data_IF_599619636362
#
_entry.id   IF_599619636362
#
_cell.length_a   1.000
_cell.length_b   1.000
_cell.length_c   1.000
_cell.angle_alpha   90.00
_cell.angle_beta   90.00
_cell.angle_gamma   90.00
#
_symmetry.space_group_name_H-M   'P 1'
#
loop_
_entity.id
_entity.type
_entity.pdbx_description
1 polymer ?
#
# COMPACT_ATOMS: atom_id res chain seq x y z
N UNK A 1 16.15 -5.32 3.80
CA UNK A 1 15.81 -6.13 5.26
C UNK A 1 16.20 -6.61 6.03
N UNK A 2 15.94 -6.66 6.72
CA UNK A 2 16.74 -7.32 8.32
C UNK A 2 16.10 -7.75 9.06
N UNK A 3 16.10 -8.86 10.42
CA UNK A 3 15.52 -8.39 11.70
C UNK A 3 15.76 -7.12 12.62
N UNK A 4 14.70 -6.93 13.55
CA UNK A 4 14.43 -5.88 13.93
C UNK A 4 15.51 -6.01 15.60
N UNK A 5 15.68 -6.98 15.86
CA UNK A 5 16.75 -6.96 17.06
C UNK A 5 17.88 -6.92 16.05
N UNK A 6 18.42 -7.50 15.26
CA UNK A 6 19.60 -8.10 14.55
C UNK A 6 20.16 -6.30 14.27
N UNK A 7 19.24 -5.11 13.75
CA UNK A 7 19.41 -4.18 13.47
C UNK A 7 19.44 -3.42 14.14
N UNK A 8 18.67 -2.88 15.53
CA UNK A 8 19.20 -2.80 16.73
C UNK A 8 20.65 -2.98 17.27
N UNK A 9 20.84 -4.15 17.52
CA UNK A 9 22.05 -4.95 18.05
C UNK A 9 23.51 -4.08 17.40
N UNK A 10 23.39 -3.94 15.70
CA UNK A 10 24.64 -3.39 15.10
C UNK A 10 24.50 -1.79 14.98
N UNK A 11 23.52 -1.57 15.41
CA UNK A 11 23.16 0.44 15.77
C UNK A 11 22.77 0.52 14.34
N UNK A 12 22.37 -0.04 13.47
CA UNK A 12 21.55 0.21 12.24
C UNK A 12 20.31 1.49 12.17
N UNK A 13 20.65 2.75 11.37
CA UNK A 13 19.69 3.37 11.48
C UNK A 13 18.29 2.77 10.47
N UNK A 14 17.11 2.74 11.28
CA UNK A 14 16.11 2.46 11.23
C UNK A 14 15.09 3.32 9.98
N UNK A 15 14.40 2.73 9.35
CA UNK A 15 13.44 3.87 8.60
C UNK A 15 12.40 3.35 8.60
N UNK A 16 11.86 1.87 9.09
CA UNK A 16 10.30 1.81 8.90
C UNK A 16 10.53 0.46 9.23
N UNK A 17 9.26 -0.30 9.87
CA UNK A 17 8.87 -1.66 9.97
C UNK A 17 8.27 -2.32 9.24
N UNK A 18 8.59 -2.94 8.60
CA UNK A 18 7.43 -4.83 7.60
C UNK A 18 6.49 -5.01 8.89
N UNK A 19 5.80 -4.63 9.40
CA UNK A 19 4.61 -5.21 10.70
C UNK A 19 4.04 -6.22 10.68
N UNK A 20 3.41 -6.42 9.01
CA UNK A 20 2.37 -7.32 8.71
C UNK A 20 3.00 -7.91 7.09
N UNK A 21 2.79 -9.23 6.89
CA UNK A 21 2.46 -9.91 5.38
C UNK A 21 1.51 -10.85 5.13
N UNK A 22 0.86 -10.83 3.84
CA UNK A 22 -0.04 -12.04 3.55
C UNK A 22 0.08 -11.76 2.04
N UNK A 23 -0.46 -12.85 1.93
CA UNK A 23 -0.66 -13.41 0.11
C UNK A 23 -1.88 -14.63 -0.14
N UNK A 24 -2.63 -14.13 -1.04
CA UNK A 24 -3.85 -14.67 -1.07
C UNK A 24 -3.93 -15.18 -2.82
N UNK A 25 -4.87 -16.17 -3.17
CA UNK A 25 -5.29 -15.97 -4.57
C UNK A 25 -6.98 -16.23 -4.50
N UNK A 26 -7.29 -15.53 -5.65
CA UNK A 26 -8.55 -15.43 -6.14
C UNK A 26 -9.19 -16.31 -6.63
N UNK A 27 -8.55 -17.57 -7.27
CA UNK A 27 -8.50 -18.66 -7.55
C UNK A 27 -9.83 -18.32 -8.53
N UNK A 28 -9.88 -17.13 -9.50
CA UNK A 28 -11.13 -16.86 -10.75
C UNK A 28 -10.73 -16.98 -11.51
N UNK A 29 -9.53 -16.37 -12.22
CA UNK A 29 -9.28 -16.39 -13.93
C UNK A 29 -7.93 -16.21 -13.81
N UNK A 30 -7.03 -17.03 -15.03
CA UNK A 30 -5.91 -16.60 -15.21
C UNK A 30 -5.06 -15.39 -15.34
N UNK A 31 -6.03 -14.25 -16.00
CA UNK A 31 -5.46 -13.39 -16.05
C UNK A 31 -6.24 -11.90 -15.46
N UNK A 32 -8.02 -12.75 -15.48
CA UNK A 32 -8.91 -10.82 -14.38
C UNK A 32 -8.30 -11.06 -13.10
N UNK A 33 -8.46 -9.94 -12.37
CA UNK A 33 -8.47 -10.09 -10.73
C UNK A 33 -10.29 -10.33 -10.57
N UNK A 34 -10.39 -11.05 -9.50
CA UNK A 34 -12.20 -11.51 -9.31
C UNK A 34 -12.69 -9.94 -8.88
N UNK A 35 -13.64 -9.74 -9.70
CA UNK A 35 -14.89 -8.42 -9.76
C UNK A 35 -14.96 -7.91 -8.29
N UNK A 36 -15.20 -8.75 -7.45
CA UNK A 36 -15.64 -8.00 -5.88
C UNK A 36 -14.72 -8.04 -4.86
N UNK A 37 -13.21 -7.86 -5.66
CA UNK A 37 -12.20 -8.28 -4.66
C UNK A 37 -12.01 -8.70 -3.61
N UNK A 38 -12.53 -9.64 -3.44
CA UNK A 38 -12.71 -10.47 -2.11
C UNK A 38 -11.50 -11.29 -1.87
N UNK A 39 -11.05 -11.66 -3.13
CA UNK A 39 -9.19 -12.18 -2.96
C UNK A 39 -8.40 -11.08 -2.46
N UNK A 40 -8.00 -10.09 -3.08
CA UNK A 40 -7.62 -8.88 -2.63
C UNK A 40 -7.79 -8.21 -0.96
N UNK A 41 -9.04 -8.13 -0.64
CA UNK A 41 -9.34 -7.81 1.14
C UNK A 41 -9.04 -8.86 1.50
N UNK A 42 -8.86 -10.20 1.53
CA UNK A 42 -8.35 -11.41 2.31
C UNK A 42 -7.24 -11.24 2.77
N UNK A 43 -6.18 -10.67 1.70
CA UNK A 43 -4.61 -10.31 1.79
C UNK A 43 -4.44 -9.20 2.50
N UNK A 44 -5.35 -8.23 2.56
CA UNK A 44 -4.85 -6.91 3.12
C UNK A 44 -5.55 -7.09 4.79
N UNK A 45 -6.92 -7.68 4.95
CA UNK A 45 -7.18 -8.16 6.42
C UNK A 45 -6.44 -9.12 6.85
N UNK A 46 -5.86 -10.19 5.76
CA UNK A 46 -4.66 -10.76 6.63
C UNK A 46 -3.32 -10.30 7.32
N UNK A 47 -2.99 -9.56 6.11
CA UNK A 47 -1.73 -8.52 6.82
C UNK A 47 -1.76 -8.13 7.93
N UNK A 48 -2.95 -6.89 8.05
CA UNK A 48 -3.33 -6.74 9.27
C UNK A 48 -2.83 -7.59 10.38
N UNK A 49 -4.18 -8.44 10.39
CA UNK A 49 -3.84 -9.26 10.83
C UNK A 49 -2.52 -10.12 11.78
N UNK A 50 -1.87 -10.42 10.80
CA UNK A 50 -0.46 -10.48 11.07
C UNK A 50 0.74 -10.01 11.94
N UNK A 51 -0.02 -8.49 11.68
CA UNK A 51 0.77 -7.40 12.22
C UNK A 51 0.26 -6.92 13.29
N UNK A 52 -1.03 -7.44 13.82
CA UNK A 52 -1.81 -7.12 15.56
C UNK A 52 -2.11 -5.22 14.65
N UNK A 53 -2.39 -4.86 13.47
CA UNK A 53 -2.39 -3.78 13.18
C UNK A 53 -4.09 -3.43 12.76
N UNK A 54 -5.16 -2.31 13.70
CA UNK A 54 -6.37 -2.17 13.44
C UNK A 54 -6.59 -1.34 12.04
N UNK A 55 -7.83 -1.77 11.02
CA UNK A 55 -8.24 -1.04 10.00
C UNK A 55 -7.65 0.82 10.45
N UNK A 56 -7.88 0.92 11.48
CA UNK A 56 -8.23 2.26 11.97
C UNK A 56 -7.05 3.04 11.89
N UNK A 57 -5.86 2.52 12.19
CA UNK A 57 -4.36 3.07 11.89
C UNK A 57 -3.68 3.36 11.13
N UNK A 58 -4.52 2.49 10.02
CA UNK A 58 -4.19 2.81 8.46
C UNK A 58 -4.24 4.34 7.88
N UNK A 59 -3.28 4.89 8.04
CA UNK A 59 -3.66 6.14 7.25
C UNK A 59 -3.17 6.71 5.78
N UNK A 60 -2.50 5.81 4.91
CA UNK A 60 -2.21 5.82 3.37
C UNK A 60 -2.17 3.96 2.87
N UNK A 61 -2.97 4.71 1.85
CA UNK A 61 -2.39 2.89 0.91
C UNK A 61 -1.64 3.59 -0.14
N UNK A 62 -0.62 2.44 -0.47
CA UNK A 62 0.22 2.31 -1.66
C UNK A 62 -0.24 1.35 -2.83
N UNK A 63 -1.37 1.95 -3.64
CA UNK A 63 -2.17 1.07 -4.17
C UNK A 63 -1.04 0.10 -5.59
N UNK A 64 -1.61 -1.07 -5.69
CA UNK A 64 -1.00 -1.56 -7.01
C UNK A 64 -1.62 -1.35 -8.28
N UNK A 65 -3.03 -0.65 -8.26
CA UNK A 65 -3.41 0.43 -9.54
C UNK A 65 -2.20 0.30 -10.75
N UNK A 66 -2.68 -0.63 -11.50
CA UNK A 66 -1.90 -0.68 -12.54
C UNK A 66 -2.37 -0.06 -13.77
N UNK A 67 -3.34 0.58 -13.91
CA UNK A 67 -4.28 1.35 -14.84
C UNK A 67 -5.22 0.35 -15.51
N UNK A 68 -5.40 -0.83 -15.03
CA UNK A 68 -6.10 -1.48 -15.98
C UNK A 68 -7.91 -1.54 -15.48
N UNK A 69 -8.79 -1.28 -16.25
CA UNK A 69 -10.29 -1.19 -16.04
C UNK A 69 -10.86 -2.10 -14.90
N UNK A 70 -10.48 -3.46 -15.05
CA UNK A 70 -10.91 -4.53 -14.06
C UNK A 70 -9.99 -4.32 -12.80
N UNK A 71 -8.68 -3.90 -12.92
CA UNK A 71 -7.86 -4.30 -11.82
C UNK A 71 -7.94 -3.02 -10.78
N UNK A 72 -8.13 -1.97 -11.12
CA UNK A 72 -8.26 -0.45 -10.21
C UNK A 72 -9.48 -0.51 -9.77
N UNK A 73 -10.93 -1.05 -10.48
CA UNK A 73 -11.91 -1.58 -10.32
C UNK A 73 -12.25 -2.17 -8.59
N UNK A 74 -11.66 -3.87 -8.79
CA UNK A 74 -11.55 -4.71 -8.19
C UNK A 74 -10.72 -4.17 -6.67
N UNK A 75 -9.54 -3.39 -6.92
CA UNK A 75 -8.86 -2.69 -5.78
C UNK A 75 -9.46 -2.06 -4.96
N UNK A 76 -10.31 -1.12 -5.99
CA UNK A 76 -11.44 -0.05 -4.76
C UNK A 76 -12.53 -0.83 -4.17
N UNK A 77 -13.20 -2.03 -4.74
CA UNK A 77 -13.87 -2.71 -4.06
C UNK A 77 -13.15 -3.83 -2.55
N UNK A 78 -12.22 -4.19 -3.26
CA UNK A 78 -11.26 -4.70 -1.61
C UNK A 78 -11.09 -3.52 -0.81
N UNK A 79 -10.01 -2.39 -1.29
CA UNK A 79 -10.57 -1.46 -0.56
C UNK A 79 -11.37 -0.87 0.68
N UNK A 80 -13.12 -1.09 -0.45
CA UNK A 80 -13.92 -0.64 0.56
C UNK A 80 -14.21 -1.84 1.55
N UNK A 81 -14.18 -3.24 1.35
CA UNK A 81 -14.52 -4.47 1.77
C UNK A 81 -13.48 -4.19 3.28
N UNK A 82 -12.55 -3.78 2.87
CA UNK A 82 -11.61 -3.48 4.27
C UNK A 82 -11.58 -2.69 4.93
N UNK A 83 -12.08 -1.07 4.71
CA UNK A 83 -12.07 0.16 5.53
C UNK A 83 -13.45 0.82 5.43
N UNK A 84 -14.59 0.12 5.22
CA UNK A 84 -16.19 0.73 4.93
C UNK A 84 -16.18 2.10 4.64
N UNK A 85 -17.03 2.46 5.74
CA UNK A 85 -16.74 4.16 5.29
C UNK A 85 -15.38 4.96 5.20
N UNK A 86 -14.36 4.60 5.96
CA UNK A 86 -13.39 5.06 5.92
C UNK A 86 -12.52 4.70 4.66
N UNK A 87 -12.59 3.66 3.28
CA UNK A 87 -11.90 3.93 2.50
C UNK A 87 -12.02 5.09 1.46
N UNK A 88 -13.18 5.70 1.49
CA UNK A 88 -13.03 7.50 0.77
C UNK A 88 -12.07 8.41 1.28
N UNK A 89 -11.82 8.35 2.85
CA UNK A 89 -10.95 9.54 3.45
C UNK A 89 -9.04 8.65 3.67
N UNK A 90 -9.28 7.49 3.43
CA UNK A 90 -7.47 7.29 3.78
C UNK A 90 -6.89 7.58 2.02
N UNK A 91 -6.26 8.20 2.28
CA UNK A 91 -5.61 8.84 0.98
C UNK A 91 -5.07 7.40 0.01
N UNK A 92 -4.93 7.50 -1.36
CA UNK A 92 -4.43 6.64 -2.07
C UNK A 92 -3.43 7.25 -3.20
N UNK A 93 -2.45 6.14 -3.12
CA UNK A 93 -1.86 6.85 -4.82
C UNK A 93 -1.16 5.41 -4.96
N UNK A 94 -0.50 5.68 -6.10
CA UNK A 94 0.03 4.93 -7.41
C UNK A 94 1.36 5.59 -7.74
N UNK A 95 2.63 5.17 -7.73
CA UNK A 95 3.70 5.72 -7.82
C UNK A 95 4.09 5.19 -9.59
N UNK A 96 2.96 4.65 -10.04
CA UNK A 96 3.28 3.75 -11.55
C UNK A 96 3.21 4.80 -12.29
N UNK A 97 1.93 5.79 -12.53
CA UNK A 97 2.19 6.50 -13.30
C UNK A 97 3.64 7.51 -13.47
N UNK A 98 4.14 7.33 -12.31
CA UNK A 98 6.02 8.51 -12.70
C UNK A 98 6.80 7.45 -13.27
N UNK A 99 6.76 5.84 -12.67
CA UNK A 99 8.06 5.07 -13.23
C UNK A 99 7.73 4.15 -13.87
N UNK A 100 6.30 3.90 -14.26
CA UNK A 100 6.08 2.81 -15.28
C UNK A 100 5.74 2.01 -14.35
N UNK A 101 5.13 0.30 -14.35
CA UNK A 101 4.79 -0.49 -14.15
C UNK A 101 5.76 -1.58 -14.17
N UNK A 102 7.25 -1.40 -13.10
CA UNK A 102 7.88 -1.95 -13.35
C UNK A 102 7.98 -3.58 -12.83
N UNK A 103 7.30 -4.58 -13.34
CA UNK A 103 6.36 -6.08 -13.00
C UNK A 103 7.38 -6.28 -11.65
N UNK A 104 8.20 -7.54 -11.58
CA UNK A 104 8.55 -8.06 -10.52
C UNK A 104 9.73 -6.72 -9.34
N UNK A 105 9.77 -6.12 -10.09
CA UNK A 105 10.47 -4.86 -9.62
C UNK A 105 9.61 -3.92 -8.69
N UNK A 106 8.47 -3.61 -9.43
CA UNK A 106 7.21 -2.89 -8.32
C UNK A 106 6.93 -3.01 -7.08
N UNK A 107 6.64 -4.18 -5.88
CA UNK A 107 6.74 -4.13 -5.15
C UNK A 107 7.81 -3.90 -4.20
N UNK A 108 9.19 -3.80 -4.90
CA UNK A 108 10.52 -3.25 -3.76
C UNK A 108 10.31 -1.98 -4.07
N UNK A 109 10.18 -1.21 -5.51
CA UNK A 109 10.35 0.38 -5.41
C UNK A 109 8.84 1.13 -4.88
N UNK A 110 7.78 0.58 -4.70
CA UNK A 110 6.81 0.90 -4.13
C UNK A 110 6.86 0.85 -2.73
N UNK A 111 7.31 0.00 -2.17
CA UNK A 111 7.74 0.43 -0.68
C UNK A 111 9.13 0.66 -0.34
N UNK A 112 10.05 1.12 -1.08
CA UNK A 112 10.75 2.20 -1.11
C UNK A 112 10.18 3.74 -1.30
N UNK A 113 9.51 3.64 -1.91
CA UNK A 113 8.99 5.01 -2.23
C UNK A 113 7.56 5.06 -1.11
N UNK A 114 7.11 4.06 -0.51
CA UNK A 114 6.21 3.89 0.81
C UNK A 114 7.26 4.19 2.21
N UNK A 115 7.93 4.02 2.05
CA UNK A 115 9.21 4.61 3.41
C UNK A 115 9.65 5.82 3.44
N UNK A 116 9.99 6.59 1.92
CA UNK A 116 10.06 7.67 1.96
C UNK A 116 9.15 8.79 2.71
N UNK A 117 7.96 7.99 1.91
CA UNK A 117 6.44 8.74 2.23
C UNK A 117 6.32 9.14 3.57
N UNK A 118 6.69 7.95 4.55
CA UNK A 118 6.39 8.20 5.54
C UNK A 118 7.33 8.89 6.86
N UNK A 119 8.67 8.66 5.76
CA UNK A 119 9.90 9.49 6.81
C UNK A 119 9.41 11.00 6.59
N UNK A 120 9.14 11.59 5.41
CA UNK A 120 8.72 12.68 4.99
C UNK A 120 7.26 13.20 5.57
N UNK A 121 6.66 12.09 5.71
CA UNK A 121 4.84 12.61 6.02
C UNK A 121 4.37 13.07 5.37
N UNK A 122 4.68 12.74 3.19
CA UNK A 122 4.38 13.43 2.64
C UNK A 122 4.33 12.87 1.50
N UNK A 123 2.56 12.23 1.13
CA UNK A 123 2.22 11.35 -0.12
C UNK A 123 2.36 11.86 -1.32
N UNK A 124 3.24 11.03 -2.08
CA UNK A 124 2.93 11.31 -3.39
C UNK A 124 2.16 11.40 -4.42
N UNK A 125 1.78 11.90 -5.33
CA UNK A 125 0.77 12.20 -6.19
C UNK A 125 0.71 10.73 -7.41
N UNK A 126 -0.40 10.35 -7.54
CA UNK A 126 -0.77 9.88 -8.96
C UNK A 126 -0.37 10.47 -10.02
N UNK A 127 0.68 10.55 -10.45
CA UNK A 127 0.84 11.09 -11.38
C UNK A 127 0.01 10.82 -12.85
N UNK A 128 -0.40 11.69 -14.07
CA UNK A 128 -1.29 11.58 -14.67
C UNK A 128 -2.85 11.17 -14.56
N UNK A 129 -3.19 11.79 -13.55
CA UNK A 129 -4.79 10.95 -13.06
C UNK A 129 -5.55 12.45 -13.24
N UNK A 130 -6.03 11.91 -14.58
CA UNK A 130 -6.71 13.35 -15.44
C UNK A 130 -8.19 13.02 -15.12
N UNK A 131 -8.34 11.88 -15.50
CA UNK A 131 -9.96 11.87 -15.27
C UNK A 131 -9.98 10.35 -14.59
N UNK A 132 -10.75 11.13 -13.67
CA UNK A 132 -11.41 10.37 -12.01
C UNK A 132 -12.66 9.50 -12.78
N UNK A 133 -12.02 8.07 -12.65
CA UNK A 133 -13.16 6.91 -12.92
C UNK A 133 -14.18 6.77 -11.58
N UNK A 134 -15.66 7.03 -12.02
CA UNK A 134 -16.46 7.02 -11.08
C UNK A 134 -16.62 5.80 -10.27
N UNK A 135 -16.39 5.23 -10.62
CA UNK A 135 -16.29 3.38 -10.14
C UNK A 135 -15.22 3.57 -8.98
N UNK A 136 -14.47 3.79 -9.01
CA UNK A 136 -13.06 3.84 -8.20
C UNK A 136 -13.71 4.94 -6.46
N UNK A 137 -14.05 6.19 -7.26
CA UNK A 137 -14.51 6.70 -5.52
C UNK A 137 -14.01 6.47 -4.34
N UNK A 138 -12.17 6.56 -4.54
CA UNK A 138 -11.14 6.64 -3.40
C UNK A 138 -10.88 8.35 -3.18
N UNK A 139 -9.99 8.61 -2.24
CA UNK A 139 -9.80 9.36 -2.17
C UNK A 139 -8.08 9.55 -2.97
N UNK A 140 -7.96 9.87 -3.79
CA UNK A 140 -6.49 9.83 -4.61
C UNK A 140 -6.12 10.68 -4.86
N UNK A 141 -4.80 10.76 -4.47
CA UNK A 141 -3.58 11.78 -3.87
C UNK A 141 -3.06 12.06 -5.82
N UNK A 142 -3.70 13.35 -6.15
CA UNK A 142 -3.07 13.95 -7.55
C UNK A 142 -2.60 15.15 -7.38
N UNK A 143 -1.87 15.63 -8.79
CA UNK A 143 -1.60 16.96 -9.14
C UNK A 143 0.02 17.26 -8.47
N UNK A 144 -0.55 17.52 -7.06
CA UNK A 144 0.65 17.83 -5.78
C UNK A 144 0.78 16.76 -4.79
N UNK A 145 2.20 16.62 -4.19
CA UNK A 145 1.97 15.96 -2.99
C UNK A 145 1.48 15.89 -1.65
N UNK A 146 0.39 15.28 -1.00
CA UNK A 146 -0.05 15.74 -0.05
C UNK A 146 0.82 15.64 1.29
N UNK A 147 1.04 16.58 2.40
CA UNK A 147 1.19 16.61 3.64
C UNK A 147 -0.10 15.80 4.47
N UNK A 148 1.17 14.59 4.89
CA UNK A 148 -0.54 13.67 5.84
C UNK A 148 0.12 13.49 7.28
N UNK A 149 0.18 13.05 8.41
CA UNK A 149 0.03 12.55 9.47
C UNK A 149 -0.16 11.65 9.41
N UNK A 150 0.35 10.17 9.60
CA UNK A 150 0.23 8.57 9.98
C UNK A 150 1.45 7.78 10.16
N UNK A 151 0.64 6.65 10.87
CA UNK A 151 1.96 6.01 11.51
C UNK A 151 2.05 4.49 10.64
N UNK A 152 1.07 4.08 9.80
CA UNK A 152 1.09 2.90 9.45
C UNK A 152 0.16 3.10 8.07
N UNK A 153 0.42 2.37 6.71
CA UNK A 153 0.32 2.42 5.62
C UNK A 153 0.33 0.78 5.50
N UNK A 154 -0.41 0.80 3.93
CA UNK A 154 -0.34 -0.42 3.85
C UNK A 154 0.03 -0.24 1.98
N UNK A 155 0.89 -1.69 1.49
CA UNK A 155 1.33 -2.00 0.04
C UNK A 155 0.26 -2.67 -0.55
N UNK A 156 -0.38 -2.43 -1.88
CA UNK A 156 -0.42 -3.72 -2.28
C UNK A 156 0.39 -4.17 -3.48
N UNK A 157 0.32 -5.66 -4.16
CA UNK A 157 0.73 -6.27 -5.54
C UNK A 157 -0.12 -7.28 -5.52
N UNK A 158 -0.85 -6.98 -6.98
CA UNK A 158 -1.54 -7.72 -7.50
C UNK A 158 -1.35 -8.02 -8.58
N UNK A 159 -1.00 -9.57 -9.13
CA UNK A 159 -0.68 -10.31 -10.83
C UNK A 159 -1.60 -11.04 -11.13
N UNK A 160 -1.13 -11.25 -12.39
CA UNK A 160 -2.01 -12.38 -12.95
C UNK A 160 -1.54 -13.53 -12.47
N UNK A 161 -2.73 -14.35 -12.63
CA UNK A 161 -3.20 -15.64 -12.16
C UNK A 161 -4.33 -15.22 -10.77
N UNK A 162 -4.21 -14.51 -10.12
CA UNK A 162 -5.16 -13.97 -9.27
C UNK A 162 -4.43 -13.69 -7.75
N UNK A 163 -2.66 -13.81 -8.05
CA UNK A 163 -2.19 -13.78 -7.03
C UNK A 163 -1.98 -12.21 -6.47
N UNK A 164 -2.26 -12.15 -4.99
CA UNK A 164 -2.50 -10.65 -4.09
C UNK A 164 -1.68 -11.05 -3.13
N UNK A 165 -1.21 -9.51 -2.68
CA UNK A 165 -0.29 -10.00 -1.37
C UNK A 165 -0.14 -8.07 -0.99
N UNK A 166 -0.01 -8.33 0.13
CA UNK A 166 -0.29 -7.03 0.82
C UNK A 166 0.68 -6.62 2.13
N UNK A 167 1.27 -6.03 2.54
CA UNK A 167 2.61 -5.37 2.89
C UNK A 167 1.88 -4.47 4.13
N UNK A 168 2.13 -4.34 5.76
CA UNK A 168 1.57 -3.62 6.76
C UNK A 168 3.45 -3.15 6.82
N UNK A 169 3.11 -1.38 6.79
CA UNK A 169 4.24 -0.86 7.10
C UNK A 169 4.11 0.21 7.88
N UNK A 170 4.95 0.23 9.49
CA UNK A 170 5.45 1.01 10.08
C UNK A 170 5.71 1.89 10.31
N UNK A 171 5.92 2.98 10.91
CA UNK A 171 7.25 3.76 11.53
C UNK A 171 8.17 3.30 12.04
N UNK A 172 9.08 3.42 12.22
CA UNK A 172 10.16 3.02 13.23
C UNK A 172 10.11 3.27 14.47
N UNK A 173 10.88 2.22 15.31
CA UNK A 173 10.60 2.52 16.70
C UNK A 173 11.38 3.33 17.24
N UNK A 174 10.25 4.05 18.26
CA UNK A 174 10.77 5.64 18.31
C UNK A 174 12.11 5.85 18.95
N UNK A 175 12.73 4.64 19.26
CA UNK A 175 14.52 5.08 19.63
C UNK A 175 15.31 5.38 19.32
N UNK A 176 14.82 5.36 17.77
CA UNK A 176 16.22 5.80 16.69
C UNK A 176 15.71 6.63 15.41
N UNK A 177 14.76 7.82 15.38
CA UNK A 177 15.00 8.51 14.80
C UNK A 177 16.16 9.49 14.62
N UNK A 178 16.66 9.33 13.09
CA UNK A 178 18.02 10.31 13.25
C UNK A 178 17.46 11.39 12.22
N UNK A 179 17.27 12.56 12.37
CA UNK A 179 16.88 13.02 11.57
C UNK A 179 17.88 13.22 9.85
N UNK A 180 17.18 12.98 9.14
CA UNK A 180 18.37 13.33 7.83
C UNK A 180 18.31 15.20 7.32
N UNK A 181 19.53 15.53 7.78
CA UNK A 181 20.11 16.80 7.68
C UNK A 181 20.19 16.75 6.05
#
# INVERSE_FOLDING_TARGET
>A
LEDLEFALNRGAEIYAEICGFATTNDAYHPIAPAPDGSGAARAIEAALCDGGISPDQIGFINAHAASTPAGDVAEAEAIRLVFGERSGEIPVTSVKGAIGHCMGASGALETVTSVLAMMEQRIPPTRNYRNPDPAIGLDVVHDEPREASFTHLTKHSFGLGGQNACLVIGEAPANRRTSID
#
